data_IF_472728221546
#
_entry.id   IF_472728221546
#
_cell.length_a   1.000
_cell.length_b   1.000
_cell.length_c   1.000
_cell.angle_alpha   90.00
_cell.angle_beta   90.00
_cell.angle_gamma   90.00
#
_symmetry.space_group_name_H-M   'P 1'
#
loop_
_entity.id
_entity.type
_entity.pdbx_description
1 polymer ?
#
# COMPACT_ATOMS: atom_id res chain seq x y z
N UNK A 1 3.56 2.99 2.02
CA UNK A 1 5.22 2.88 1.71
C UNK A 1 5.70 4.18 1.67
N UNK A 2 6.75 3.95 2.55
CA UNK A 2 8.00 5.13 2.93
C UNK A 2 9.30 4.09 3.59
N UNK A 3 10.42 4.91 3.43
CA UNK A 3 11.47 4.15 3.81
C UNK A 3 11.63 3.40 5.56
N UNK A 4 10.84 4.31 5.83
CA UNK A 4 10.98 3.86 7.70
C UNK A 4 10.02 2.87 7.84
N UNK A 5 8.83 2.65 7.24
CA UNK A 5 8.15 1.55 7.74
C UNK A 5 8.03 0.60 6.37
N UNK A 6 8.21 0.97 5.21
CA UNK A 6 8.61 -0.37 4.37
C UNK A 6 10.52 0.05 3.78
N UNK A 7 11.28 -0.81 4.08
CA UNK A 7 12.88 -0.82 4.15
C UNK A 7 13.00 -1.19 3.02
N UNK A 8 13.71 -0.44 1.62
CA UNK A 8 13.98 -0.38 0.91
C UNK A 8 13.71 0.34 -0.61
N UNK A 9 12.08 0.64 -0.14
CA UNK A 9 11.08 1.71 -1.34
C UNK A 9 12.08 3.14 -1.41
N UNK A 10 12.92 3.79 -0.55
CA UNK A 10 13.04 4.91 -0.66
C UNK A 10 14.50 5.39 -1.32
N UNK A 11 15.26 4.62 -1.78
CA UNK A 11 15.72 4.58 -3.43
C UNK A 11 14.70 4.96 -4.25
N UNK A 12 13.90 4.55 -4.63
CA UNK A 12 12.58 4.95 -5.67
C UNK A 12 12.06 5.83 -5.54
N UNK A 13 11.76 6.02 -4.33
CA UNK A 13 10.70 7.23 -3.86
C UNK A 13 11.71 8.61 -3.98
N UNK A 14 12.85 8.51 -3.88
CA UNK A 14 13.97 9.70 -4.08
C UNK A 14 13.78 10.01 -5.21
N UNK A 15 14.24 8.98 -6.28
CA UNK A 15 14.14 9.05 -6.84
C UNK A 15 13.21 10.02 -8.03
N UNK A 16 11.90 9.95 -7.56
CA UNK A 16 10.42 10.56 -8.01
C UNK A 16 10.77 11.77 -7.47
N UNK A 17 11.33 12.30 -5.96
CA UNK A 17 10.92 13.17 -5.17
C UNK A 17 9.48 13.16 -4.41
N UNK A 18 9.73 11.89 -4.13
CA UNK A 18 7.95 11.84 -3.57
C UNK A 18 8.74 11.41 -1.93
N UNK A 19 8.34 11.56 -0.48
CA UNK A 19 8.51 11.13 0.60
C UNK A 19 7.65 9.96 1.09
N UNK A 20 6.43 9.61 0.53
CA UNK A 20 5.58 8.43 0.87
C UNK A 20 4.62 8.13 -0.43
N UNK A 21 4.48 7.26 -0.58
CA UNK A 21 3.35 7.01 -1.93
C UNK A 21 2.09 6.28 -0.69
N UNK A 22 0.62 6.19 -1.28
CA UNK A 22 -0.14 5.30 -0.30
C UNK A 22 -0.22 3.69 -0.54
N UNK A 23 -0.25 3.27 -0.15
CA UNK A 23 -0.02 1.67 0.20
C UNK A 23 -1.63 0.62 0.69
N UNK A 24 -2.06 0.04 0.20
CA UNK A 24 -3.55 -0.69 0.71
C UNK A 24 -3.22 -2.10 1.68
N UNK A 25 -3.06 -2.24 2.96
CA UNK A 25 -3.21 -3.39 3.65
C UNK A 25 -4.28 -4.21 3.26
N UNK A 26 -4.44 -5.62 3.71
CA UNK A 26 -5.60 -6.75 3.71
C UNK A 26 -5.00 -7.30 5.29
N UNK A 27 -5.87 -7.00 5.68
CA UNK A 27 -6.08 -7.48 7.08
C UNK A 27 -6.88 -8.47 7.33
N UNK A 28 -6.73 -9.55 8.59
CA UNK A 28 -7.87 -10.04 9.12
C UNK A 28 -8.12 -9.78 10.18
N UNK A 29 -9.26 -9.50 10.59
CA UNK A 29 -9.48 -8.69 12.07
C UNK A 29 -10.52 -10.24 13.29
N UNK A 30 -9.50 -10.83 13.57
CA UNK A 30 -10.05 -11.90 14.47
C UNK A 30 -9.56 -11.50 15.68
N UNK A 31 -11.01 -11.79 16.97
CA UNK A 31 -11.31 -11.79 18.24
C UNK A 31 -10.56 -10.49 18.55
N UNK A 32 -10.86 -9.28 17.82
CA UNK A 32 -9.94 -8.38 18.66
C UNK A 32 -8.65 -8.15 17.92
N UNK A 33 -7.89 -8.95 17.36
CA UNK A 33 -6.62 -8.35 16.61
C UNK A 33 -6.80 -8.46 14.99
N UNK A 34 -5.97 -7.50 14.86
CA UNK A 34 -6.05 -7.46 13.08
C UNK A 34 -4.43 -8.13 12.73
N UNK A 35 -4.63 -9.50 12.14
CA UNK A 35 -3.69 -9.89 11.25
C UNK A 35 -3.32 -9.75 9.85
N UNK A 36 -2.16 -8.88 9.87
CA UNK A 36 -2.03 -8.34 8.52
C UNK A 36 -1.29 -9.63 8.02
N UNK A 37 -1.92 -9.69 6.70
CA UNK A 37 -1.61 -10.61 5.45
C UNK A 37 -1.00 -10.33 4.23
N UNK A 38 -0.85 -8.96 4.45
CA UNK A 38 -0.11 -8.24 2.81
C UNK A 38 1.68 -8.48 3.11
N UNK A 39 1.64 -8.90 4.41
CA UNK A 39 3.21 -8.74 4.98
C UNK A 39 3.52 -10.05 5.02
N UNK A 40 2.75 -10.48 5.13
CA UNK A 40 2.89 -12.82 5.35
C UNK A 40 4.43 -12.73 4.85
N UNK A 41 4.90 -13.17 5.83
CA UNK A 41 6.49 -13.87 5.83
C UNK A 41 7.35 -12.79 5.62
N UNK A 42 7.26 -11.43 5.86
CA UNK A 42 8.29 -10.15 5.66
C UNK A 42 8.35 -9.95 7.18
N UNK A 43 9.55 -9.45 7.65
CA UNK A 43 10.26 -8.57 8.44
C UNK A 43 9.88 -7.14 8.39
N UNK A 44 8.34 -6.94 8.53
CA UNK A 44 8.17 -5.57 8.64
C UNK A 44 8.25 -4.80 10.67
N UNK A 45 9.30 -3.82 10.00
CA UNK A 45 9.35 -3.04 11.24
C UNK A 45 8.61 -2.57 12.05
N UNK A 46 7.17 -2.85 11.83
CA UNK A 46 5.96 -1.83 12.48
C UNK A 46 4.47 -2.52 11.95
N UNK A 47 3.50 -2.50 13.31
CA UNK A 47 2.26 -2.42 12.89
C UNK A 47 1.44 -0.90 12.21
N UNK A 48 0.92 -1.64 11.43
CA UNK A 48 -0.09 -0.34 10.56
C UNK A 48 -1.81 -0.18 11.43
N UNK A 49 -1.56 0.73 12.67
CA UNK A 49 -1.93 1.47 13.64
C UNK A 49 -3.54 2.10 12.88
N UNK A 50 -3.18 2.86 12.16
CA UNK A 50 -3.69 3.85 11.40
C UNK A 50 -4.45 3.55 9.79
N UNK A 51 -5.70 3.78 9.26
CA UNK A 51 -5.61 3.67 7.66
C UNK A 51 -6.54 5.05 7.97
N UNK A 52 -6.11 5.32 5.97
CA UNK A 52 -7.08 6.44 5.99
C UNK A 52 -8.57 6.18 5.71
N UNK A 53 -8.55 4.87 5.05
CA UNK A 53 -9.83 4.38 4.67
C UNK A 53 -9.21 3.03 5.07
N UNK A 54 -11.05 2.50 5.78
CA UNK A 54 -11.04 0.90 6.23
C UNK A 54 -12.77 0.30 5.82
N UNK A 55 -12.12 -0.86 4.92
CA UNK A 55 -13.35 -1.54 4.06
C UNK A 55 -13.47 -3.09 4.25
N UNK A 56 -14.18 -3.39 4.74
CA UNK A 56 -14.83 -4.57 5.35
C UNK A 56 -15.30 -5.47 4.37
N UNK A 57 -14.04 -6.50 3.52
CA UNK A 57 -13.99 -6.93 1.89
C UNK A 57 -14.02 -9.00 2.06
N UNK A 58 -14.98 -9.24 1.31
CA UNK A 58 -15.34 -10.30 1.04
C UNK A 58 -13.81 -11.05 0.55
N UNK A 59 -12.95 -12.56 1.02
CA UNK A 59 -11.87 -12.61 0.31
C UNK A 59 -12.25 -13.06 -1.27
N UNK A 60 -13.14 -12.96 -1.68
CA UNK A 60 -13.55 -13.41 -3.44
C UNK A 60 -13.67 -12.46 -4.33
N UNK A 61 -13.67 -11.23 -3.50
CA UNK A 61 -13.94 -9.74 -3.95
C UNK A 61 -13.12 -8.92 -3.37
N UNK A 62 -12.08 -9.38 -3.05
CA UNK A 62 -10.39 -8.59 -2.62
C UNK A 62 -9.64 -8.52 -3.67
N UNK A 63 -9.29 -9.63 -4.88
CA UNK A 63 -8.76 -9.17 -6.00
C UNK A 63 -8.89 -7.71 -6.77
N UNK A 64 -10.07 -7.76 -6.79
CA UNK A 64 -10.79 -6.67 -7.44
C UNK A 64 -11.07 -5.11 -6.58
N UNK A 65 -11.43 -5.24 -5.56
CA UNK A 65 -11.86 -4.41 -4.54
C UNK A 65 -10.61 -3.27 -4.12
N UNK A 66 -9.36 -4.06 -4.16
CA UNK A 66 -8.32 -3.67 -3.54
C UNK A 66 -7.30 -3.19 -4.52
N UNK A 67 -7.38 -3.34 -6.04
CA UNK A 67 -7.12 -2.14 -7.05
C UNK A 67 -7.89 -0.74 -7.03
N UNK A 68 -9.09 -0.99 -7.36
CA UNK A 68 -10.21 -0.03 -7.43
C UNK A 68 -10.21 0.67 -6.13
N UNK A 69 -9.93 0.88 -5.05
CA UNK A 69 -10.30 1.41 -3.73
C UNK A 69 -8.88 3.02 -3.79
N UNK A 70 -7.21 1.49 -4.19
CA UNK A 70 -6.37 2.54 -4.32
C UNK A 70 -6.55 3.12 -5.27
N UNK A 71 -6.69 2.93 -6.53
CA UNK A 71 -6.93 3.87 -7.59
C UNK A 71 -7.65 5.12 -7.49
N UNK A 72 -9.19 4.95 -6.65
CA UNK A 72 -10.04 5.85 -6.59
C UNK A 72 -9.02 6.58 -5.52
N UNK A 73 -8.46 6.07 -4.11
CA UNK A 73 -7.57 7.08 -3.84
C UNK A 73 -7.04 7.93 -3.83
N UNK A 74 -5.89 7.34 -5.08
CA UNK A 74 -5.25 8.39 -6.20
C UNK A 74 -5.87 9.21 -6.66
N UNK A 75 -6.82 9.10 -7.83
CA UNK A 75 -7.51 10.02 -8.51
C UNK A 75 -7.96 10.87 -7.09
N UNK A 76 -8.56 10.70 -6.04
CA UNK A 76 -9.10 12.13 -4.98
C UNK A 76 -8.31 12.68 -4.61
N UNK A 77 -6.75 12.01 -4.49
CA UNK A 77 -5.63 12.95 -3.65
C UNK A 77 -4.74 13.52 -4.71
N UNK A 78 -4.78 12.90 -5.94
CA UNK A 78 -3.33 13.42 -6.77
C UNK A 78 -4.29 14.03 -8.37
N UNK A 79 -5.44 13.45 -8.36
CA UNK A 79 -6.50 13.99 -9.92
C UNK A 79 -5.84 13.01 -10.73
N UNK A 80 -7.10 12.44 -11.94
CA UNK A 80 -7.06 11.51 -12.66
C UNK A 80 -5.56 11.46 -13.77
N UNK A 81 -4.99 12.85 -13.61
CA UNK A 81 -3.71 13.18 -14.61
C UNK A 81 -2.86 12.30 -13.87
N UNK A 82 -2.43 11.97 -12.92
CA UNK A 82 -1.47 11.13 -12.11
C UNK A 82 -1.78 10.14 -11.50
N UNK A 83 -2.60 9.62 -11.80
CA UNK A 83 -2.68 8.38 -11.17
C UNK A 83 -1.78 7.14 -11.90
N UNK A 84 -1.29 7.87 -12.99
CA UNK A 84 -0.74 6.31 -14.27
C UNK A 84 0.62 6.77 -13.66
N UNK A 85 1.32 7.76 -13.22
CA UNK A 85 2.79 7.66 -12.81
C UNK A 85 2.62 7.45 -11.43
N UNK A 86 1.79 8.12 -10.36
CA UNK A 86 1.85 7.31 -9.06
C UNK A 86 1.62 5.65 -9.06
N UNK A 87 0.73 5.14 -9.52
CA UNK A 87 0.73 3.94 -9.86
C UNK A 87 1.66 3.17 -10.02
N UNK A 88 2.71 3.68 -11.32
CA UNK A 88 4.24 2.70 -11.68
C UNK A 88 4.74 3.21 -10.15
N UNK A 89 5.09 4.31 -9.65
CA UNK A 89 6.08 4.56 -8.87
C UNK A 89 5.87 3.31 -7.61
N UNK A 90 4.55 3.34 -7.54
CA UNK A 90 4.24 2.04 -6.83
C UNK A 90 4.34 0.52 -6.78
N UNK A 91 4.14 0.28 -8.01
CA UNK A 91 4.84 -0.65 -8.77
C UNK A 91 6.42 -1.12 -8.94
N UNK A 92 6.93 0.04 -9.00
CA UNK A 92 8.79 0.22 -8.96
C UNK A 92 9.17 -0.04 -7.54
N UNK A 93 8.18 0.56 -6.27
CA UNK A 93 8.47 0.10 -5.18
C UNK A 93 8.16 -1.16 -4.59
N UNK A 94 7.01 -2.02 -5.06
CA UNK A 94 7.13 -2.88 -4.89
C UNK A 94 8.41 -3.85 -5.93
N UNK A 95 8.53 -3.69 -6.66
CA UNK A 95 9.85 -4.36 -7.39
C UNK A 95 10.83 -4.42 -6.28
N UNK A 96 11.55 -3.56 -6.05
CA UNK A 96 12.38 -3.24 -5.12
C UNK A 96 12.06 -3.91 -3.76
N UNK A 97 11.21 -4.29 -3.40
CA UNK A 97 11.05 -4.86 -2.02
C UNK A 97 11.28 -6.41 -2.36
N UNK A 98 11.13 -6.83 -3.71
CA UNK A 98 11.26 -8.69 -4.51
C UNK A 98 12.81 -9.22 -4.15
N UNK A 99 13.88 -8.37 -4.00
CA UNK A 99 15.38 -8.43 -4.25
C UNK A 99 16.27 -8.82 -3.03
#
# INVERSE_FOLDING_TARGET
MKEYNTPGVGVVLDKYGYKFIPEAHCYLNFRGSRVDLTRFGSEAVEEINDFFIEVPVRPQKLAKVKPEMHRQFLVDKYGEGQVASVWQIREECIAALST
#
